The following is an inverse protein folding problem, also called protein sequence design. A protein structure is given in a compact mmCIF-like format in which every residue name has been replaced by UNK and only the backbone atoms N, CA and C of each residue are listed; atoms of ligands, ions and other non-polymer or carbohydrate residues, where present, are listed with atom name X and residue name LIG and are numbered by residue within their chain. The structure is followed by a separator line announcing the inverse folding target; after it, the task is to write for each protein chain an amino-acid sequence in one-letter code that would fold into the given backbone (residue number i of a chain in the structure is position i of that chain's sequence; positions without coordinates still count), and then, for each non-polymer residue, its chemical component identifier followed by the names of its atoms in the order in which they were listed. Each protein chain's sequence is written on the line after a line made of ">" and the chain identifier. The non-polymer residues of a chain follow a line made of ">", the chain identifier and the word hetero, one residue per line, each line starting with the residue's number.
data_IF_613216924737
#
_entry.id   IF_613216924737
#
_cell.length_a   1.000
_cell.length_b   1.000
_cell.length_c   1.000
_cell.angle_alpha   90.00
_cell.angle_beta   90.00
_cell.angle_gamma   90.00
#
_symmetry.space_group_name_H-M   'P 1'
#
loop_
_entity.id
_entity.type
_entity.pdbx_description
1 polymer ?
#
# COMPACT_ATOMS: atom_id res chain seq x y z
N UNK A 1 -8.66 15.94 6.50
CA UNK A 1 -8.43 13.81 7.17
C UNK A 1 -8.22 13.08 6.06
N UNK A 2 -7.53 12.65 5.92
CA UNK A 2 -7.24 10.73 5.46
C UNK A 2 -7.33 9.50 6.76
N UNK A 3 -8.64 9.02 6.63
CA UNK A 3 -9.14 7.87 7.68
C UNK A 3 -9.01 7.19 7.02
N UNK A 4 -8.48 6.15 7.60
CA UNK A 4 -7.78 4.85 6.90
C UNK A 4 -9.32 4.38 6.55
N UNK A 5 -9.55 3.88 5.15
CA UNK A 5 -11.12 3.08 4.75
C UNK A 5 -11.48 1.42 5.82
N UNK A 6 -12.11 1.74 6.17
CA UNK A 6 -13.30 0.27 6.68
C UNK A 6 -12.92 -0.51 5.67
N UNK A 7 -12.02 -1.42 5.30
CA UNK A 7 -12.18 -2.66 4.20
C UNK A 7 -13.46 -3.75 5.19
N UNK A 8 -14.58 -3.91 4.40
CA UNK A 8 -15.42 -4.94 4.81
C UNK A 8 -14.67 -6.44 4.61
N UNK A 9 -14.81 -7.34 5.10
CA UNK A 9 -14.58 -8.53 5.13
C UNK A 9 -14.53 -9.50 3.93
N UNK A 10 -14.86 -9.60 3.17
CA UNK A 10 -14.53 -10.67 2.25
C UNK A 10 -15.26 -12.45 2.76
N UNK A 11 -16.46 -12.36 3.27
CA UNK A 11 -16.71 -13.76 3.99
C UNK A 11 -16.47 -14.91 2.69
N UNK A 12 -15.89 -16.02 3.01
CA UNK A 12 -15.87 -17.16 2.63
C UNK A 12 -16.27 -18.37 2.79
N UNK A 13 -18.12 -18.46 2.28
CA UNK A 13 -18.86 -20.00 2.38
C UNK A 13 -19.80 -20.44 1.16
N UNK A 14 -19.68 -20.63 0.42
CA UNK A 14 -20.33 -21.46 -0.72
C UNK A 14 -20.27 -22.24 -1.95
N UNK A 15 -20.55 -23.76 -0.67
CA UNK A 15 -19.89 -25.07 -1.03
C UNK A 15 -21.29 -25.65 -0.72
N UNK A 16 -22.36 -26.73 -0.71
CA UNK A 16 -22.12 -28.04 -1.90
C UNK A 16 -23.66 -27.83 -2.40
N UNK A 17 -23.74 -28.84 -3.29
CA UNK A 17 -24.61 -29.75 -3.25
C UNK A 17 -25.08 -30.60 -5.05
N UNK A 18 -24.34 -31.29 -5.12
CA UNK A 18 -24.45 -32.92 -6.06
C UNK A 18 -25.57 -32.85 -7.63
N UNK A 19 -25.34 -34.01 -8.58
CA UNK A 19 -26.00 -33.97 -9.10
C UNK A 19 -25.27 -34.62 -10.34
N UNK A 20 -25.28 -36.11 -10.69
CA UNK A 20 -24.58 -36.96 -11.43
C UNK A 20 -24.85 -37.28 -12.89
N UNK A 21 -24.87 -38.06 -13.83
CA UNK A 21 -23.66 -38.42 -14.41
C UNK A 21 -24.65 -38.82 -16.05
N UNK A 22 -23.94 -39.05 -17.09
CA UNK A 22 -23.34 -39.83 -18.23
C UNK A 22 -23.91 -39.70 -19.81
N UNK A 23 -22.76 -39.40 -20.66
CA UNK A 23 -22.34 -40.18 -21.68
C UNK A 23 -23.16 -39.25 -23.19
N UNK A 24 -22.54 -39.18 -24.16
CA UNK A 24 -22.74 -40.14 -25.55
C UNK A 24 -21.39 -39.22 -26.53
N UNK A 25 -20.89 -39.74 -26.90
CA UNK A 25 -19.70 -39.57 -28.16
C UNK A 25 -20.16 -39.48 -29.37
N UNK A 26 -18.99 -39.54 -30.46
CA UNK A 26 -17.75 -39.06 -31.12
C UNK A 26 -17.51 -37.83 -32.31
N UNK A 27 -16.44 -37.34 -32.10
CA UNK A 27 -15.42 -37.20 -33.18
C UNK A 27 -15.88 -36.23 -34.48
N UNK A 28 -14.85 -35.47 -34.75
CA UNK A 28 -14.67 -34.89 -36.23
C UNK A 28 -13.64 -33.94 -36.30
N UNK A 29 -12.56 -33.93 -37.31
CA UNK A 29 -11.29 -33.73 -37.41
C UNK A 29 -10.99 -32.48 -38.32
N UNK A 30 -10.27 -31.42 -37.89
CA UNK A 30 -9.45 -30.49 -39.52
C UNK A 30 -9.42 -29.13 -38.50
N UNK A 31 -7.74 -28.69 -38.83
CA UNK A 31 -6.96 -28.25 -39.00
C UNK A 31 -6.11 -27.00 -38.20
N UNK A 32 -4.66 -27.11 -38.70
CA UNK A 32 -4.36 -25.65 -37.98
C UNK A 32 -3.62 -24.88 -39.04
N UNK A 33 -3.62 -23.57 -38.51
CA UNK A 33 -3.14 -22.30 -39.29
C UNK A 33 -2.58 -21.25 -38.31
N UNK A 34 -1.51 -20.69 -38.20
CA UNK A 34 -0.71 -20.16 -39.09
C UNK A 34 -1.79 -18.73 -39.25
N UNK A 35 -1.90 -17.56 -38.46
CA UNK A 35 -0.52 -16.98 -38.18
C UNK A 35 -0.62 -16.20 -36.71
N UNK A 36 -0.47 -15.91 -35.59
CA UNK A 36 -0.51 -15.07 -35.03
C UNK A 36 1.08 -15.01 -34.31
N UNK A 37 1.98 -13.39 -34.15
CA UNK A 37 2.88 -13.13 -33.78
C UNK A 37 3.24 -12.97 -32.54
N UNK A 38 3.87 -13.96 -31.56
CA UNK A 38 4.18 -13.38 -30.17
C UNK A 38 4.63 -11.85 -29.71
N UNK A 39 4.91 -11.75 -30.31
CA UNK A 39 5.38 -10.43 -30.22
C UNK A 39 4.77 -9.50 -29.75
N UNK A 40 2.81 -9.40 -29.15
CA UNK A 40 2.11 -8.73 -28.97
C UNK A 40 1.71 -8.76 -27.85
N UNK A 41 2.33 -9.49 -26.62
CA UNK A 41 1.78 -9.02 -25.06
C UNK A 41 2.51 -8.52 -24.56
N UNK A 42 3.11 -7.35 -24.11
CA UNK A 42 3.01 -6.55 -22.59
C UNK A 42 2.62 -5.49 -22.29
N UNK A 43 1.11 -5.01 -22.55
CA UNK A 43 1.31 -3.74 -21.48
C UNK A 43 1.76 -3.91 -20.03
N UNK A 44 2.85 -3.10 -20.16
CA UNK A 44 3.20 -2.84 -18.53
C UNK A 44 4.22 -1.75 -18.75
N UNK A 45 3.90 -0.53 -19.01
CA UNK A 45 5.23 0.72 -19.13
C UNK A 45 4.53 1.70 -18.02
N UNK A 46 3.74 1.36 -17.68
CA UNK A 46 3.20 3.14 -16.63
C UNK A 46 2.90 2.74 -15.44
N UNK A 47 2.82 1.51 -14.72
CA UNK A 47 2.91 1.36 -13.10
C UNK A 47 4.43 1.42 -12.72
N UNK A 48 5.37 1.30 -13.54
CA UNK A 48 6.70 1.14 -12.90
C UNK A 48 7.56 2.69 -12.90
N UNK A 49 7.10 3.69 -13.06
CA UNK A 49 7.25 5.14 -12.66
C UNK A 49 6.97 5.64 -11.56
N UNK A 50 6.02 5.45 -11.06
CA UNK A 50 5.31 5.85 -9.84
C UNK A 50 5.62 5.07 -8.25
N UNK A 51 5.83 2.99 -8.50
CA UNK A 51 6.02 2.68 -7.29
C UNK A 51 7.30 1.76 -7.81
N UNK A 52 8.43 1.44 -6.70
CA UNK A 52 9.35 0.80 -6.83
C UNK A 52 9.52 0.12 -5.98
N UNK A 53 9.63 -1.83 -6.29
CA UNK A 53 9.68 -2.82 -5.36
C UNK A 53 10.72 -2.86 -4.87
N UNK A 54 11.72 -2.18 -5.05
CA UNK A 54 13.49 -2.93 -4.77
C UNK A 54 13.24 -1.87 -3.67
N UNK A 55 13.20 -0.66 -3.38
CA UNK A 55 13.42 0.23 -2.33
C UNK A 55 13.37 -0.03 -0.92
N UNK A 56 14.07 -0.17 0.05
CA UNK A 56 13.30 -0.47 1.22
C UNK A 56 12.91 0.74 1.98
N UNK A 57 12.46 0.46 2.70
CA UNK A 57 11.73 1.28 4.13
C UNK A 57 13.15 2.23 4.18
N UNK A 58 13.05 3.46 4.68
CA UNK A 58 14.29 4.94 5.02
C UNK A 58 14.62 4.55 6.63
N UNK A 59 13.85 3.63 7.13
CA UNK A 59 13.84 3.42 8.71
C UNK A 59 12.62 3.18 9.34
N UNK A 60 12.38 2.81 10.67
CA UNK A 60 11.38 2.14 11.80
C UNK A 60 10.37 3.08 11.86
N UNK A 61 10.72 4.25 11.56
CA UNK A 61 9.92 5.52 11.70
C UNK A 61 10.12 6.81 11.07
N UNK A 62 9.40 8.30 11.14
CA UNK A 62 9.59 9.32 10.28
C UNK A 62 10.81 9.74 10.31
N UNK A 63 11.44 9.97 9.51
CA UNK A 63 13.00 10.31 9.73
C UNK A 63 13.11 11.59 10.11
N UNK A 64 12.07 12.57 9.33
CA UNK A 64 12.18 14.06 9.96
C UNK A 64 12.00 14.51 11.16
N UNK A 65 10.59 13.68 11.90
CA UNK A 65 10.41 13.72 12.96
C UNK A 65 11.75 13.01 14.35
N UNK A 66 12.36 12.10 13.74
CA UNK A 66 13.71 11.66 14.54
C UNK A 66 14.50 12.91 14.32
N UNK A 67 14.72 13.44 13.43
CA UNK A 67 16.02 13.86 13.03
C UNK A 67 15.81 15.53 14.35
N UNK A 68 14.42 15.89 13.62
CA UNK A 68 14.02 17.14 14.76
C UNK A 68 13.50 16.86 16.49
N UNK A 69 13.77 15.95 16.76
CA UNK A 69 13.01 15.40 18.18
C UNK A 69 11.55 15.18 18.24
N UNK A 70 10.72 15.31 17.75
CA UNK A 70 9.68 15.17 17.29
C UNK A 70 8.31 14.22 17.51
N UNK A 71 7.09 14.03 17.66
CA UNK A 71 6.30 12.74 17.42
C UNK A 71 5.88 12.14 16.37
N UNK A 72 4.63 11.50 16.17
CA UNK A 72 4.06 11.17 15.14
C UNK A 72 3.06 10.44 15.49
N UNK A 73 1.62 10.23 14.83
CA UNK A 73 0.42 9.80 15.05
C UNK A 73 0.43 8.51 13.88
N UNK A 74 0.20 8.15 12.45
CA UNK A 74 0.54 6.95 11.89
C UNK A 74 1.31 7.66 11.19
N UNK A 75 2.21 6.18 10.10
CA UNK A 75 3.67 6.47 8.98
C UNK A 75 2.93 6.26 7.91
N UNK A 76 3.45 6.60 6.60
CA UNK A 76 3.27 6.56 5.46
C UNK A 76 4.85 6.15 4.45
N UNK A 77 4.42 4.87 3.95
CA UNK A 77 5.87 5.00 3.16
C UNK A 77 5.70 5.84 1.78
N UNK A 78 6.56 6.22 1.48
CA UNK A 78 6.61 6.46 -0.17
C UNK A 78 6.93 5.08 -1.10
N UNK A 79 6.09 5.08 -1.72
CA UNK A 79 6.27 3.54 -2.77
C UNK A 79 7.12 3.45 -3.62
N UNK A 80 7.84 4.91 -3.88
CA UNK A 80 9.14 4.82 -5.44
C UNK A 80 10.57 5.26 -4.55
N UNK A 81 10.88 5.66 -2.91
CA UNK A 81 12.08 5.66 -2.45
C UNK A 81 12.19 5.33 -1.02
N UNK A 82 10.89 4.98 -0.80
CA UNK A 82 10.82 4.10 0.72
C UNK A 82 11.33 5.33 1.81
N UNK A 83 11.25 6.78 1.45
CA UNK A 83 11.01 7.27 2.59
C UNK A 83 9.78 7.47 3.63
N UNK A 84 10.20 7.23 4.89
CA UNK A 84 9.35 7.46 5.78
C UNK A 84 8.83 8.52 6.53
N UNK A 85 7.13 8.74 6.41
CA UNK A 85 6.67 10.25 6.63
C UNK A 85 5.69 10.23 7.50
N UNK A 86 5.55 10.79 8.71
CA UNK A 86 4.26 10.78 9.20
C UNK A 86 2.99 11.46 8.52
N UNK A 87 1.68 10.87 8.66
CA UNK A 87 0.79 11.06 8.47
C UNK A 87 -0.04 12.51 8.48
N UNK A 88 -0.97 12.78 7.75
CA UNK A 88 -0.88 14.26 7.67
C UNK A 88 -2.02 14.73 8.72
N UNK A 89 -2.78 13.78 9.46
CA UNK A 89 -2.93 13.82 10.50
C UNK A 89 -1.98 14.05 12.01
N UNK A 90 -0.81 13.78 11.54
CA UNK A 90 0.63 14.33 12.48
C UNK A 90 0.61 15.57 11.84
N UNK A 91 0.98 15.87 13.48
CA UNK A 91 1.76 17.73 13.76
C UNK A 91 2.30 18.05 12.64
N UNK A 92 3.63 17.26 12.36
CA UNK A 92 4.39 17.38 11.56
C UNK A 92 4.49 17.68 9.90
N UNK A 93 2.99 16.46 9.43
CA UNK A 93 2.48 16.00 8.03
C UNK A 93 3.64 15.95 7.03
N UNK A 94 4.86 15.27 7.30
CA UNK A 94 6.04 15.05 6.96
C UNK A 94 5.76 13.64 5.34
N UNK A 95 4.62 13.04 5.48
CA UNK A 95 4.52 12.43 4.59
C UNK A 95 3.97 13.21 2.80
N UNK A 96 2.83 13.96 3.40
CA UNK A 96 2.46 15.51 2.09
C UNK A 96 3.14 16.41 1.91
N UNK A 97 4.24 16.86 2.71
CA UNK A 97 5.28 17.30 2.34
C UNK A 97 6.47 16.89 1.36
N UNK A 98 6.62 15.66 2.22
CA UNK A 98 7.40 14.86 0.96
C UNK A 98 7.22 14.44 -0.24
N UNK A 99 5.76 14.39 -0.63
CA UNK A 99 4.91 14.33 -1.87
C UNK A 99 4.89 15.40 -2.83
N UNK A 100 5.03 16.62 -1.79
CA UNK A 100 4.93 18.00 -2.65
C UNK A 100 6.74 18.57 -3.10
N UNK A 101 7.44 18.19 -2.27
CA UNK A 101 8.87 18.02 -2.20
C UNK A 101 9.28 17.76 -3.53
N UNK A 102 8.95 16.15 -4.04
CA UNK A 102 9.72 15.03 -4.67
C UNK A 102 8.92 14.61 -5.55
N UNK A 103 7.21 14.81 -6.04
CA UNK A 103 7.01 15.04 -6.79
C UNK A 103 6.68 13.23 -6.61
N UNK A 104 6.54 12.30 -5.53
CA UNK A 104 6.20 10.94 -5.59
C UNK A 104 5.08 11.01 -4.92
N UNK A 105 3.86 10.44 -5.16
CA UNK A 105 2.13 10.77 -5.38
C UNK A 105 1.83 9.26 -4.59
N UNK A 106 2.24 8.42 -4.45
CA UNK A 106 2.09 7.29 -3.75
C UNK A 106 2.41 7.13 -2.37
N UNK A 107 1.70 6.82 -1.60
CA UNK A 107 2.34 6.20 -0.42
C UNK A 107 1.80 4.70 0.05
N UNK A 108 2.53 4.18 0.44
CA UNK A 108 1.97 3.00 1.66
C UNK A 108 1.68 2.82 2.42
N UNK A 109 0.72 2.78 3.26
CA UNK A 109 0.68 2.97 5.01
C UNK A 109 1.58 2.12 5.31
N UNK A 110 2.55 1.98 6.57
CA UNK A 110 3.44 1.75 6.93
C UNK A 110 3.25 1.19 8.52
N UNK A 111 1.79 1.35 8.73
CA UNK A 111 1.06 0.72 10.02
C UNK A 111 0.97 -0.98 10.35
N UNK A 112 1.54 -1.43 11.41
CA UNK A 112 1.22 -3.36 11.93
C UNK A 112 -0.22 -3.51 10.75
N UNK A 113 -0.76 -4.43 9.94
CA UNK A 113 -1.97 -5.25 9.42
C UNK A 113 -2.23 -4.49 8.79
N UNK A 114 -1.86 -3.23 7.85
CA UNK A 114 -2.20 -2.36 6.66
C UNK A 114 -1.28 -2.78 5.40
N UNK A 115 -1.92 -2.93 4.42
CA UNK A 115 -1.24 -3.05 3.07
C UNK A 115 -2.15 -2.04 2.46
N UNK A 116 -2.69 -0.87 2.13
CA UNK A 116 -3.34 -0.08 1.21
C UNK A 116 -2.37 0.59 0.75
N UNK A 117 -2.74 1.49 -0.25
CA UNK A 117 -1.64 2.69 -0.30
C UNK A 117 -2.85 3.95 -1.03
N UNK A 118 -2.28 5.02 -1.34
CA UNK A 118 -2.85 6.03 -1.47
C UNK A 118 -2.12 6.93 -2.26
N UNK A 119 -2.65 7.28 -3.63
CA UNK A 119 -2.25 8.60 -4.57
C UNK A 119 -2.99 9.83 -4.14
N UNK A 120 -1.90 10.78 -3.42
CA UNK A 120 -2.08 12.11 -3.53
C UNK A 120 -3.06 13.21 -4.53
N UNK A 121 -2.58 12.76 -5.77
CA UNK A 121 -3.23 13.25 -7.37
C UNK A 121 -3.98 12.86 -7.57
N UNK A 122 -4.83 11.87 -6.99
CA UNK A 122 -6.44 11.47 -7.10
C UNK A 122 -7.17 11.08 -6.62
N UNK A 123 -6.35 11.37 -4.87
CA UNK A 123 -7.28 11.05 -3.49
C UNK A 123 -7.84 9.99 -3.51
N UNK A 124 -7.56 8.81 -3.91
CA UNK A 124 -7.92 7.32 -4.31
C UNK A 124 -6.82 6.54 -2.91
N UNK A 125 -7.82 5.54 -2.45
CA UNK A 125 -7.08 4.68 -1.70
C UNK A 125 -7.25 3.27 -2.78
N UNK A 126 -5.72 2.27 -2.75
CA UNK A 126 -5.95 1.13 -3.21
C UNK A 126 -5.35 0.53 -2.58
N UNK A 127 -5.39 -0.99 -2.87
CA UNK A 127 -4.56 -2.54 -3.09
C UNK A 127 -3.31 -2.72 -4.06
N UNK A 128 -1.97 -2.46 -3.76
CA UNK A 128 -1.10 -2.58 -4.43
C UNK A 128 -0.18 -3.54 -4.13
N UNK A 129 1.02 -3.67 -4.83
CA UNK A 129 1.84 -4.67 -4.81
C UNK A 129 2.72 -4.55 -3.33
N UNK A 130 3.69 -5.84 -3.16
CA UNK A 130 4.10 -5.73 -2.09
C UNK A 130 5.39 -5.40 -2.24
N UNK A 131 5.81 -4.41 -1.16
CA UNK A 131 7.00 -3.69 -1.20
C UNK A 131 8.11 -4.40 -0.85
N UNK A 132 9.67 -3.94 -0.89
CA UNK A 132 10.45 -4.68 -0.08
C UNK A 132 10.21 -4.20 1.70
N UNK A 133 10.46 -5.27 2.31
CA UNK A 133 10.46 -5.37 3.56
C UNK A 133 11.35 -4.60 4.15
N UNK A 134 11.19 -4.41 5.44
CA UNK A 134 9.59 -4.35 6.25
C UNK A 134 8.76 -3.85 5.81
N UNK A 135 7.72 -4.23 6.03
CA UNK A 135 6.44 -3.35 5.42
C UNK A 135 5.35 -2.86 6.62
N UNK A 136 6.07 -2.72 7.24
CA UNK A 136 5.51 -1.76 8.92
C UNK A 136 6.43 -1.40 9.67
N UNK A 137 6.14 -0.52 10.88
CA UNK A 137 7.19 -0.40 11.84
C UNK A 137 7.04 -1.77 12.65
N UNK A 138 8.52 -1.27 13.42
CA UNK A 138 8.68 -2.79 14.51
C UNK A 138 6.94 -2.38 15.67
N UNK A 139 6.41 -4.03 15.90
CA UNK A 139 5.51 -4.52 16.67
C UNK A 139 5.69 -3.57 18.58
N UNK A 140 7.10 -3.38 18.42
CA UNK A 140 7.00 -2.50 19.95
C UNK A 140 6.72 -1.57 20.18
N UNK A 141 7.29 -0.92 18.64
CA UNK A 141 6.63 0.31 18.31
C UNK A 141 5.39 1.05 18.87
N UNK A 142 4.96 2.12 19.80
CA UNK A 142 3.67 2.67 19.88
C UNK A 142 2.97 3.19 18.85
N UNK A 143 1.47 3.64 18.71
CA UNK A 143 0.47 4.38 17.82
C UNK A 143 0.05 5.06 18.65
N UNK A 144 0.44 6.69 18.83
CA UNK A 144 1.43 7.75 18.12
C UNK A 144 3.09 7.05 18.66
N UNK A 145 3.48 7.63 17.83
CA UNK A 145 5.26 7.23 18.32
C UNK A 145 6.37 8.54 18.43
N UNK A 146 7.44 8.37 18.37
CA UNK A 146 7.80 7.04 19.26
C UNK A 146 7.65 6.97 20.57
N UNK A 147 7.97 5.55 21.56
CA UNK A 147 7.95 5.83 22.66
C UNK A 147 8.43 6.61 23.31
N UNK A 148 8.03 7.44 24.37
CA UNK A 148 8.41 8.63 25.52
C UNK A 148 8.63 9.77 24.74
N UNK A 149 8.27 10.37 23.84
CA UNK A 149 7.98 11.57 23.12
C UNK A 149 6.40 12.07 22.76
N UNK A 150 5.59 11.21 22.93
CA UNK A 150 4.38 11.50 22.69
C UNK A 150 3.68 12.36 24.21
N UNK A 151 3.10 13.48 24.32
CA UNK A 151 2.15 14.07 25.17
C UNK A 151 1.29 13.60 25.47
N UNK A 152 0.73 14.42 26.87
CA UNK A 152 -0.22 13.22 27.18
C UNK A 152 -1.84 13.64 26.42
N UNK A 153 -2.03 14.95 25.68
CA UNK A 153 -2.99 15.69 25.51
C UNK A 153 -2.88 15.77 23.96
N UNK A 154 -1.97 14.23 23.27
CA UNK A 154 -1.61 14.38 22.32
C UNK A 154 -2.98 14.38 21.14
N UNK A 155 -4.11 13.88 21.53
CA UNK A 155 -5.06 13.97 20.43
C UNK A 155 -5.80 15.56 19.99
N UNK A 156 -5.48 16.50 21.18
CA UNK A 156 -5.52 17.82 21.04
C UNK A 156 -4.76 18.46 19.63
N UNK A 157 -3.45 17.95 19.33
CA UNK A 157 -2.53 18.17 18.62
C UNK A 157 -2.37 17.74 17.22
N UNK A 158 -3.45 16.88 17.01
CA UNK A 158 -3.81 16.17 15.76
C UNK A 158 -4.47 16.94 14.51
N UNK A 159 -3.97 17.07 13.77
CA UNK A 159 -4.62 17.85 11.88
C UNK A 159 -5.67 16.78 11.44
N UNK A 160 -7.17 16.80 12.13
CA UNK A 160 -7.92 16.28 11.47
C UNK A 160 -8.66 17.32 10.35
#
# INVERSE_FOLDING_TARGET
>A
MIRAPRILPTDPAVLLMEGGPATIQPQHSHRPGMYDDPSAITQGTSQIEVIDLNVPPSGPGCVDCEAANKWWFHLRRCAKCGHIGCCDSSPSQHASKHVMSTGHPVVRSFEPGEDWFFDYRTEETFLGPSLQPPLHHPLSQPVPGPKGRVPRDWEAHLHL
#
